data_IF_904656725414
#
_entry.id   IF_904656725414
#
_cell.length_a   1.000
_cell.length_b   1.000
_cell.length_c   1.000
_cell.angle_alpha   90.00
_cell.angle_beta   90.00
_cell.angle_gamma   90.00
#
_symmetry.space_group_name_H-M   'P 1'
#
loop_
_entity.id
_entity.type
_entity.pdbx_description
1 polymer ?
#
# COMPACT_ATOMS: atom_id res chain seq x y z
N UNK A 1 8.49 -17.11 -11.12
CA UNK A 1 8.82 -15.69 -11.83
C UNK A 1 8.22 -15.49 -10.46
N UNK A 2 8.36 -14.46 -9.45
CA UNK A 2 8.20 -13.79 -8.26
C UNK A 2 7.17 -12.69 -8.64
N UNK A 3 6.16 -12.86 -7.64
CA UNK A 3 5.13 -11.34 -8.10
C UNK A 3 5.70 -10.11 -7.54
N UNK A 4 5.41 -9.43 -8.27
CA UNK A 4 6.66 -7.62 -7.37
C UNK A 4 5.43 -7.22 -6.65
N UNK A 5 5.84 -6.41 -5.66
CA UNK A 5 4.92 -5.99 -4.55
C UNK A 5 5.52 -4.70 -4.21
N UNK A 6 4.68 -3.58 -4.49
CA UNK A 6 5.32 -2.31 -4.38
C UNK A 6 4.37 -2.20 -2.82
N UNK A 7 5.44 -1.29 -1.80
CA UNK A 7 4.88 -1.04 -0.36
C UNK A 7 5.34 0.46 0.10
N UNK A 8 4.43 1.17 0.17
CA UNK A 8 4.55 2.81 0.22
C UNK A 8 3.51 3.19 1.62
N UNK A 9 4.99 3.51 2.56
CA UNK A 9 4.98 4.13 3.91
C UNK A 9 5.54 4.80 4.03
N UNK A 10 5.61 6.37 4.63
CA UNK A 10 6.36 7.27 5.34
C UNK A 10 7.29 6.83 6.11
N UNK A 11 7.00 5.58 6.93
CA UNK A 11 7.85 5.23 8.56
C UNK A 11 8.49 4.23 7.43
N UNK A 12 10.39 4.38 7.88
CA UNK A 12 10.82 3.54 7.27
C UNK A 12 11.15 1.89 7.95
N UNK A 13 10.45 1.65 9.51
CA UNK A 13 11.11 0.95 10.11
C UNK A 13 9.39 0.14 9.31
N UNK A 14 8.19 0.65 9.33
CA UNK A 14 7.13 -0.22 8.49
C UNK A 14 7.57 -0.37 6.86
N UNK A 15 8.23 0.34 6.20
CA UNK A 15 8.79 -0.50 5.22
C UNK A 15 9.46 -1.25 5.47
N UNK A 16 11.05 -1.27 5.69
CA UNK A 16 11.94 -2.27 6.20
C UNK A 16 10.85 -3.98 6.62
N UNK A 17 10.30 -3.46 7.55
CA UNK A 17 9.54 -4.79 8.52
C UNK A 17 9.10 -5.48 7.37
N UNK A 18 7.79 -4.79 6.41
CA UNK A 18 7.04 -5.20 5.85
C UNK A 18 7.79 -6.08 4.42
N UNK A 19 8.87 -5.06 4.10
CA UNK A 19 9.62 -5.72 2.90
C UNK A 19 10.68 -7.12 3.01
N UNK A 20 10.71 -6.94 4.34
CA UNK A 20 11.87 -8.08 4.68
C UNK A 20 10.48 -9.28 5.05
N UNK A 21 9.56 -8.97 5.48
CA UNK A 21 8.40 -10.35 5.38
C UNK A 21 8.06 -10.82 3.94
N UNK A 22 7.84 -9.30 3.43
CA UNK A 22 7.75 -10.61 1.66
C UNK A 22 8.43 -10.64 1.32
N UNK A 23 9.70 -10.62 0.89
CA UNK A 23 11.55 -11.26 0.69
C UNK A 23 11.47 -12.52 0.87
N UNK A 24 11.48 -12.60 2.19
CA UNK A 24 11.12 -13.88 2.94
C UNK A 24 10.33 -15.10 2.24
N UNK A 25 9.42 -14.67 1.77
CA UNK A 25 8.27 -15.06 0.87
C UNK A 25 8.68 -15.45 -0.52
N UNK A 26 9.57 -15.47 -0.78
CA UNK A 26 10.01 -14.62 -2.27
C UNK A 26 9.26 -13.89 -3.21
N UNK A 27 8.95 -12.91 -2.74
CA UNK A 27 8.20 -11.79 -3.80
C UNK A 27 9.11 -11.00 -3.68
N UNK A 28 9.19 -10.45 -5.35
CA UNK A 28 10.09 -8.73 -5.39
C UNK A 28 9.74 -7.66 -5.21
N UNK A 29 10.10 -6.92 -4.03
CA UNK A 29 9.40 -5.85 -3.42
C UNK A 29 10.37 -4.48 -3.74
N UNK A 30 9.04 -3.51 -4.01
CA UNK A 30 9.63 -1.53 -4.81
C UNK A 30 9.07 -1.11 -3.44
N UNK A 31 9.62 0.19 -2.98
CA UNK A 31 9.10 0.72 -1.64
C UNK A 31 9.18 2.17 -2.46
N UNK A 32 8.51 2.66 -1.74
CA UNK A 32 8.36 4.59 -1.87
C UNK A 32 7.79 4.97 -0.50
N UNK A 33 8.47 6.00 -0.52
CA UNK A 33 8.58 6.72 1.11
C UNK A 33 7.49 7.71 1.18
N UNK A 34 7.14 8.36 0.39
CA UNK A 34 6.16 9.32 0.27
C UNK A 34 5.32 9.04 -1.52
N UNK A 35 3.94 10.00 -1.16
CA UNK A 35 3.04 10.11 -2.24
C UNK A 35 4.28 10.43 -3.28
N UNK A 36 4.92 11.54 -4.02
CA UNK A 36 5.25 11.28 -5.07
C UNK A 36 6.20 10.75 -5.74
N UNK A 37 7.27 9.90 -4.44
CA UNK A 37 7.86 8.50 -5.18
C UNK A 37 6.29 7.65 -5.10
N UNK A 38 5.49 7.46 -4.52
CA UNK A 38 4.43 6.33 -4.92
C UNK A 38 3.62 6.82 -6.94
N UNK A 39 3.44 7.94 -6.76
CA UNK A 39 2.76 8.04 -8.12
C UNK A 39 3.98 7.98 -9.18
N UNK A 40 5.00 8.07 -8.90
CA UNK A 40 6.67 7.45 -9.69
C UNK A 40 6.32 6.29 -10.34
N UNK A 41 6.07 5.17 -8.73
CA UNK A 41 6.56 4.20 -9.16
C UNK A 41 5.38 3.43 -9.88
N UNK A 42 4.38 3.89 -9.32
CA UNK A 42 2.94 3.47 -10.21
C UNK A 42 2.88 4.09 -11.76
N UNK A 43 3.26 4.69 -11.79
CA UNK A 43 3.34 5.43 -13.02
C UNK A 43 4.52 4.66 -14.20
N UNK A 44 5.54 4.09 -13.42
CA UNK A 44 6.53 3.57 -13.87
C UNK A 44 6.05 2.35 -14.44
N UNK A 45 5.55 1.25 -13.98
CA UNK A 45 5.13 0.15 -13.84
C UNK A 45 3.98 -0.39 -12.81
N UNK A 46 2.63 -0.52 -12.87
CA UNK A 46 2.15 -1.41 -11.75
C UNK A 46 2.64 -2.33 -11.56
N UNK A 47 2.80 -2.76 -10.15
CA UNK A 47 2.81 -4.05 -9.39
C UNK A 47 1.82 -4.96 -9.56
N UNK A 48 2.30 -6.03 -9.08
CA UNK A 48 0.71 -7.18 -9.03
C UNK A 48 0.26 -7.14 -7.52
N UNK A 49 0.72 -6.17 -6.40
CA UNK A 49 -0.12 -5.90 -5.42
C UNK A 49 0.48 -4.75 -5.01
N UNK A 50 -0.18 -3.74 -4.25
CA UNK A 50 0.18 -2.52 -3.56
C UNK A 50 -0.22 -3.21 -2.19
N UNK A 51 0.86 -1.88 -1.43
CA UNK A 51 0.32 -2.40 -0.07
C UNK A 51 0.59 -0.60 0.39
N UNK A 52 -0.36 0.07 0.97
CA UNK A 52 -0.20 1.49 0.75
C UNK A 52 -0.91 2.31 2.42
N UNK A 53 -0.05 2.73 2.68
CA UNK A 53 -0.68 3.60 4.45
C UNK A 53 -1.17 4.48 3.68
N UNK A 54 -2.62 4.66 4.52
CA UNK A 54 -3.37 5.73 4.53
C UNK A 54 -2.82 7.10 4.38
N UNK A 55 -2.03 7.38 5.53
CA UNK A 55 -1.44 8.48 5.98
C UNK A 55 -0.18 8.49 5.65
N UNK A 56 0.39 9.67 4.43
CA UNK A 56 1.29 10.20 4.05
C UNK A 56 1.85 11.19 4.10
N UNK A 57 3.01 11.84 3.52
CA UNK A 57 3.74 13.01 3.97
C UNK A 57 2.50 14.08 3.68
N UNK A 58 1.67 14.50 2.49
CA UNK A 58 1.07 15.37 1.63
C UNK A 58 -0.32 15.59 3.06
N UNK A 59 -0.83 16.52 3.28
CA UNK A 59 -1.74 17.23 3.45
C UNK A 59 -3.31 16.92 2.75
N UNK A 60 -3.03 17.02 1.61
CA UNK A 60 -4.35 17.05 0.58
C UNK A 60 -4.31 15.72 0.07
N UNK A 61 -3.17 15.10 -0.26
CA UNK A 61 -3.09 13.95 -0.96
C UNK A 61 -2.66 13.16 0.21
N UNK A 62 -3.01 11.25 0.44
CA UNK A 62 -2.74 10.39 1.51
C UNK A 62 -2.90 9.16 0.10
N UNK A 63 -2.71 8.16 1.15
CA UNK A 63 -3.19 6.58 0.37
C UNK A 63 -4.79 6.53 -0.07
N UNK A 64 -5.56 6.49 0.09
CA UNK A 64 -6.74 6.65 -0.55
C UNK A 64 -6.70 7.40 -2.20
N UNK A 65 -5.72 8.40 -2.04
CA UNK A 65 -5.56 9.11 -3.65
C UNK A 65 -4.70 8.16 -4.16
N UNK A 66 -3.92 7.61 -4.06
CA UNK A 66 -2.84 6.16 -4.87
C UNK A 66 -3.82 5.15 -5.14
N UNK A 67 -5.14 4.47 -4.04
CA UNK A 67 -5.86 3.63 -4.37
C UNK A 67 -6.66 4.11 -5.17
N UNK A 68 -7.04 4.97 -5.73
CA UNK A 68 -7.99 5.46 -6.71
C UNK A 68 -6.68 5.52 -8.25
N UNK A 69 -5.67 5.83 -7.97
CA UNK A 69 -4.92 6.32 -9.28
C UNK A 69 -4.80 4.35 -9.57
N UNK A 70 -4.08 3.32 -8.71
CA UNK A 70 -4.22 2.19 -9.00
C UNK A 70 -5.19 1.93 -9.44
N UNK A 71 -6.52 1.79 -8.96
CA UNK A 71 -7.92 1.17 -9.50
C UNK A 71 -8.28 1.73 -10.85
N UNK A 72 -7.65 3.04 -10.97
CA UNK A 72 -7.99 3.97 -12.56
C UNK A 72 -7.50 3.00 -13.66
N UNK A 73 -6.05 2.90 -13.27
CA UNK A 73 -4.78 1.92 -13.89
C UNK A 73 -5.32 0.60 -14.41
N UNK A 74 -5.80 -0.35 -13.35
CA UNK A 74 -6.12 -1.50 -13.05
C UNK A 74 -7.25 -1.85 -12.06
N UNK A 75 -8.20 -1.89 -12.52
CA UNK A 75 -9.13 -2.15 -11.17
C UNK A 75 -9.06 -3.42 -10.94
N UNK A 76 -8.44 -4.48 -10.94
CA UNK A 76 -7.83 -5.98 -10.67
C UNK A 76 -6.61 -6.24 -10.11
N UNK A 77 -6.07 -4.88 -10.07
CA UNK A 77 -4.73 -5.18 -8.98
C UNK A 77 -5.09 -4.76 -7.74
N UNK A 78 -4.59 -5.89 -6.69
CA UNK A 78 -5.47 -5.47 -5.17
C UNK A 78 -4.67 -5.20 -4.64
N UNK A 79 -4.68 -4.08 -4.08
CA UNK A 79 -4.51 -2.54 -2.32
C UNK A 79 -4.57 -3.44 -1.63
N UNK A 80 -3.78 -3.47 -0.67
CA UNK A 80 -4.05 -3.73 0.72
C UNK A 80 -3.63 -2.32 1.12
N UNK A 81 -4.69 -1.62 2.39
CA UNK A 81 -4.58 -0.36 2.99
C UNK A 81 -4.07 -0.61 4.17
N UNK A 82 -3.16 -0.48 5.05
CA UNK A 82 -2.71 0.17 6.24
C UNK A 82 -3.08 1.23 6.67
N UNK A 83 -3.28 1.63 7.99
CA UNK A 83 -3.31 2.64 8.93
C UNK A 83 -3.14 2.30 10.25
N UNK A 84 -2.35 3.15 10.77
CA UNK A 84 -2.58 3.30 12.57
C UNK A 84 -3.51 4.03 13.25
N UNK A 85 -4.32 4.95 12.36
CA UNK A 85 -5.41 5.26 13.00
C UNK A 85 -6.75 5.16 12.20
N UNK A 86 -7.12 4.04 12.26
CA UNK A 86 -7.57 3.46 11.37
C UNK A 86 -9.22 4.00 12.18
N UNK A 87 -10.45 4.66 11.15
CA UNK A 87 -11.50 4.22 11.57
C UNK A 87 -12.75 3.63 10.80
N UNK A 88 -14.03 3.44 11.15
CA UNK A 88 -14.57 2.43 10.44
C UNK A 88 -15.43 3.09 9.33
N UNK A 89 -15.21 4.62 9.04
CA UNK A 89 -15.51 5.50 7.90
C UNK A 89 -14.47 5.10 6.93
N UNK A 90 -12.84 5.48 7.30
CA UNK A 90 -12.16 4.87 6.23
C UNK A 90 -12.24 3.80 5.83
N UNK A 91 -12.26 3.18 6.54
CA UNK A 91 -12.19 1.37 6.48
C UNK A 91 -13.37 0.90 5.33
N UNK A 92 -14.54 1.45 5.34
CA UNK A 92 -15.90 1.33 4.43
C UNK A 92 -15.37 2.00 3.00
N UNK A 93 -14.95 3.23 3.04
CA UNK A 93 -14.44 4.21 1.76
C UNK A 93 -13.74 3.42 0.92
N UNK A 94 -12.37 2.86 1.93
CA UNK A 94 -11.45 2.02 0.99
C UNK A 94 -11.77 0.71 0.57
N UNK A 95 -12.91 0.23 0.78
CA UNK A 95 -13.16 -1.13 0.63
C UNK A 95 -14.30 -0.44 -0.41
N UNK A 96 -15.01 0.27 -0.77
CA UNK A 96 -15.49 0.88 -1.59
C UNK A 96 -15.37 1.57 -2.83
N UNK A 97 -13.91 2.05 -2.89
CA UNK A 97 -12.90 2.52 -3.63
C UNK A 97 -12.52 1.42 -3.97
N UNK A 98 -12.17 0.19 -3.62
CA UNK A 98 -11.90 -1.13 -4.51
C UNK A 98 -10.69 -1.93 -3.39
N UNK A 99 -10.10 -1.68 -2.68
CA UNK A 99 -9.40 -1.86 -1.40
C UNK A 99 -9.20 -2.97 -1.85
N UNK A 100 -8.82 -4.11 -1.55
CA UNK A 100 -9.03 -5.55 -1.18
C UNK A 100 -8.61 -6.45 -0.18
N UNK A 101 -7.94 -5.12 1.22
CA UNK A 101 -7.93 -5.70 2.47
C UNK A 101 -7.64 -4.22 2.92
N UNK A 102 -7.97 -4.30 4.37
CA UNK A 102 -7.81 -3.19 5.52
C UNK A 102 -6.85 -3.80 6.57
N UNK A 103 -6.07 -3.08 6.71
CA UNK A 103 -4.93 -4.03 7.97
C UNK A 103 -4.51 -2.71 9.03
N UNK A 104 -4.87 -2.88 10.19
CA UNK A 104 -4.49 -2.00 11.37
C UNK A 104 -3.66 -2.06 11.81
N UNK A 105 -2.64 -1.09 11.93
CA UNK A 105 -1.31 -1.04 12.44
C UNK A 105 -1.74 -0.74 14.50
N UNK A 106 -0.34 -1.64 15.14
CA UNK A 106 0.27 -2.43 14.74
C UNK A 106 -0.14 -3.65 14.16
N UNK A 107 0.41 -4.61 13.31
CA UNK A 107 0.08 -5.85 12.95
C UNK A 107 1.38 -6.67 13.19
N UNK A 108 0.79 -8.27 13.16
CA UNK A 108 1.79 -9.29 13.67
C UNK A 108 2.41 -9.48 11.94
N UNK A 109 3.15 -10.51 11.76
CA UNK A 109 3.44 -11.07 10.78
C UNK A 109 2.61 -11.97 10.31
N UNK A 110 1.43 -12.55 11.17
CA UNK A 110 0.25 -13.82 10.28
C UNK A 110 -0.45 -12.89 9.75
N UNK A 111 -0.30 -11.45 9.65
CA UNK A 111 -1.71 -10.89 9.12
C UNK A 111 -1.07 -10.31 7.57
N UNK A 112 0.12 -10.34 7.60
CA UNK A 112 1.06 -10.36 6.10
C UNK A 112 1.07 -11.19 5.18
#
# INVERSE_FOLDING_TARGET
MHKEILVIDDNPDIRNLVSGILKDQNFNVRSAANYDQAVFEINKKLPDLAIIDIKLDKVDKDGIDLLKLVTKKDKFTPVIMISGHATVQIAVEATRLGAYEFIEKPFSKEKI
#
